data_IF_580230308500
#
_entry.id   IF_580230308500
#
_cell.length_a   1.000
_cell.length_b   1.000
_cell.length_c   1.000
_cell.angle_alpha   90.00
_cell.angle_beta   90.00
_cell.angle_gamma   90.00
#
_symmetry.space_group_name_H-M   'P 1'
#
loop_
_entity.id
_entity.type
_entity.pdbx_description
1 polymer ?
#
# COMPACT_ATOMS: atom_id res chain seq x y z
N UNK A 1 11.42 -8.71 0.25
CA UNK A 1 10.20 -9.98 0.14
C UNK A 1 9.15 -10.41 -1.12
N UNK A 2 8.87 -9.40 -1.58
CA UNK A 2 7.75 -9.25 -2.68
C UNK A 2 8.38 -9.68 -3.99
N UNK A 3 9.96 -9.71 -4.38
CA UNK A 3 10.37 -10.05 -5.25
C UNK A 3 11.11 -11.66 -4.98
N UNK A 4 10.79 -12.01 -3.76
CA UNK A 4 11.36 -13.28 -2.98
C UNK A 4 9.75 -14.36 -3.77
N UNK A 5 8.62 -13.48 -3.40
CA UNK A 5 7.39 -14.22 -3.85
C UNK A 5 7.00 -14.45 -5.24
N UNK A 6 7.07 -13.34 -5.95
CA UNK A 6 6.76 -13.28 -6.97
C UNK A 6 7.93 -13.24 -8.21
N UNK A 7 8.93 -13.54 -7.93
CA UNK A 7 10.18 -13.16 -8.78
C UNK A 7 10.50 -11.92 -9.74
N UNK A 8 11.76 -11.53 -10.06
CA UNK A 8 12.12 -10.27 -10.06
C UNK A 8 10.87 -9.60 -11.44
N UNK A 9 10.49 -8.80 -11.82
CA UNK A 9 9.67 -7.91 -12.80
C UNK A 9 8.54 -8.91 -13.64
N UNK A 10 8.18 -9.97 -12.86
CA UNK A 10 7.20 -10.96 -13.45
C UNK A 10 5.83 -10.32 -13.30
N UNK A 11 5.16 -10.37 -14.50
CA UNK A 11 3.47 -10.17 -14.70
C UNK A 11 2.80 -11.28 -13.76
N UNK A 12 1.39 -10.64 -13.95
CA UNK A 12 1.07 -11.67 -12.82
C UNK A 12 0.50 -13.05 -13.76
N UNK A 13 0.41 -13.01 -14.99
CA UNK A 13 0.56 -14.39 -15.97
C UNK A 13 1.40 -15.05 -15.70
N UNK A 14 2.66 -14.60 -15.55
CA UNK A 14 4.27 -14.72 -15.61
C UNK A 14 4.63 -15.60 -14.17
N UNK A 15 3.80 -15.15 -13.55
CA UNK A 15 3.84 -15.69 -11.78
C UNK A 15 2.98 -16.86 -11.84
N UNK A 16 1.85 -16.87 -11.98
CA UNK A 16 1.11 -18.07 -12.22
C UNK A 16 1.67 -19.34 -12.93
N UNK A 17 2.21 -19.17 -14.08
CA UNK A 17 2.89 -20.46 -14.84
C UNK A 17 4.27 -20.45 -14.49
N UNK A 18 4.90 -19.31 -13.60
CA UNK A 18 6.06 -19.85 -12.33
C UNK A 18 6.00 -21.02 -11.17
N UNK A 19 4.87 -20.96 -10.92
CA UNK A 19 4.00 -21.91 -9.34
C UNK A 19 4.73 -20.79 -8.31
N UNK A 20 4.63 -19.22 -8.38
CA UNK A 20 5.12 -18.07 -7.70
C UNK A 20 3.32 -17.99 -7.04
N UNK A 21 3.70 -17.08 -5.73
CA UNK A 21 2.73 -16.45 -5.38
C UNK A 21 2.42 -14.87 -5.32
N UNK A 22 1.47 -14.14 -5.92
CA UNK A 22 1.48 -13.01 -6.32
C UNK A 22 1.22 -12.61 -4.72
N UNK A 23 2.30 -11.28 -4.47
CA UNK A 23 2.22 -10.60 -3.15
C UNK A 23 1.25 -9.09 -2.88
N UNK A 24 0.70 -9.24 -1.82
CA UNK A 24 -0.38 -8.49 -1.70
C UNK A 24 0.03 -7.12 -0.42
N UNK A 25 0.52 -6.25 -1.73
CA UNK A 25 0.58 -4.83 -0.47
C UNK A 25 -0.59 -4.59 0.41
N UNK A 26 -0.28 -4.45 1.83
CA UNK A 26 -1.61 -3.97 2.51
C UNK A 26 -0.94 -3.85 3.89
N UNK A 27 -1.59 -2.77 4.90
CA UNK A 27 -2.86 -2.49 4.67
C UNK A 27 -2.83 -0.58 3.91
N UNK A 28 -3.38 -0.23 2.86
CA UNK A 28 -2.50 0.66 2.43
C UNK A 28 -4.19 2.10 2.41
N UNK A 29 -3.77 3.00 3.62
CA UNK A 29 -2.48 2.96 3.89
C UNK A 29 -2.63 3.60 5.68
N UNK A 30 -1.12 4.41 6.27
CA UNK A 30 -1.70 4.18 7.40
C UNK A 30 -2.02 3.41 8.58
N UNK A 31 -1.88 2.43 8.28
CA UNK A 31 -3.20 1.64 9.02
C UNK A 31 -2.29 1.33 10.64
N UNK A 32 -0.47 1.59 10.60
CA UNK A 32 -0.11 1.71 11.60
C UNK A 32 -0.12 2.83 12.72
N UNK A 33 -0.81 3.83 12.19
CA UNK A 33 -0.51 5.34 12.81
C UNK A 33 -1.71 5.52 13.10
N UNK A 34 -2.78 4.74 13.55
CA UNK A 34 -4.23 5.04 13.57
C UNK A 34 -4.00 5.33 15.90
N UNK A 35 -4.67 6.39 15.75
CA UNK A 35 -5.26 6.74 17.51
C UNK A 35 -4.88 5.64 18.41
N UNK A 36 -4.69 5.84 19.50
CA UNK A 36 -3.95 4.96 20.26
C UNK A 36 -3.63 3.69 19.75
N UNK A 37 -3.41 3.45 18.84
CA UNK A 37 -3.29 1.98 18.24
C UNK A 37 -4.48 1.31 18.21
N UNK A 38 -5.55 1.63 18.19
CA UNK A 38 -6.68 0.97 17.97
C UNK A 38 -6.76 0.55 16.62
N UNK A 39 -7.45 -0.96 16.37
CA UNK A 39 -7.53 -1.22 15.16
C UNK A 39 -8.91 -0.06 14.34
N UNK A 40 -9.26 0.08 13.28
CA UNK A 40 -10.21 0.92 12.97
C UNK A 40 -10.78 2.76 12.87
N UNK A 41 -9.55 2.80 13.91
CA UNK A 41 -9.39 4.27 14.64
C UNK A 41 -8.97 5.04 13.16
N UNK A 42 -9.38 6.18 13.37
CA UNK A 42 -9.06 7.55 12.70
C UNK A 42 -7.07 7.97 12.84
N UNK A 43 -6.56 8.24 11.57
CA UNK A 43 -5.15 8.69 11.46
C UNK A 43 -5.05 10.46 11.37
N UNK A 44 -4.71 10.62 12.20
CA UNK A 44 -4.27 12.04 12.62
C UNK A 44 -2.97 12.05 12.48
N UNK A 45 -2.11 12.76 10.93
CA UNK A 45 -1.10 13.23 10.99
C UNK A 45 -1.21 14.09 9.86
N UNK A 46 0.11 15.27 9.99
CA UNK A 46 0.19 15.77 8.96
C UNK A 46 0.67 15.22 7.60
N UNK A 47 0.50 15.80 6.07
CA UNK A 47 0.84 14.97 4.99
C UNK A 47 2.79 15.21 5.16
N UNK A 48 3.40 16.11 5.78
CA UNK A 48 4.65 15.56 5.64
C UNK A 48 4.86 14.41 6.26
N UNK A 49 4.28 13.95 6.96
CA UNK A 49 4.67 12.83 7.69
C UNK A 49 4.48 12.08 7.50
N UNK A 50 3.38 11.87 6.11
CA UNK A 50 2.55 10.50 5.59
C UNK A 50 3.95 10.50 4.57
N UNK A 51 3.80 11.73 3.68
CA UNK A 51 5.34 11.40 2.89
C UNK A 51 6.63 10.84 3.19
N UNK A 52 7.26 11.53 4.36
CA UNK A 52 8.30 10.93 4.63
C UNK A 52 8.68 9.88 5.40
N UNK A 53 7.98 9.34 6.09
CA UNK A 53 7.41 8.30 7.21
C UNK A 53 6.81 7.08 7.23
N UNK A 54 5.64 7.19 6.27
CA UNK A 54 4.79 6.09 6.30
C UNK A 54 4.66 5.33 4.43
N UNK A 55 4.65 6.67 3.63
CA UNK A 55 4.44 6.00 2.53
C UNK A 55 5.49 5.34 1.37
N UNK A 56 6.17 5.90 1.90
CA UNK A 56 7.92 5.38 1.36
C UNK A 56 8.06 3.72 0.88
N UNK A 57 8.07 3.36 2.26
CA UNK A 57 7.78 1.82 1.95
C UNK A 57 6.59 1.18 0.67
N UNK A 58 5.72 1.79 1.07
CA UNK A 58 4.50 1.40 0.06
C UNK A 58 4.81 1.85 -1.35
N UNK A 59 5.90 2.71 -1.63
CA UNK A 59 6.11 3.14 -3.11
C UNK A 59 7.38 2.26 -3.42
N UNK A 60 8.44 2.05 -2.30
CA UNK A 60 9.28 0.94 -2.78
C UNK A 60 8.71 -0.71 -3.02
N UNK A 61 7.75 -0.77 -2.90
CA UNK A 61 6.77 -2.21 -2.86
C UNK A 61 6.25 -2.07 -3.92
N UNK A 62 5.47 -0.94 -4.58
CA UNK A 62 4.58 -0.70 -5.96
C UNK A 62 5.73 -1.30 -7.06
N UNK A 63 7.00 -0.22 -7.06
CA UNK A 63 7.91 -0.45 -7.74
C UNK A 63 8.79 -1.41 -7.84
N UNK A 64 8.51 -2.36 -6.49
CA UNK A 64 9.26 -3.82 -7.05
C UNK A 64 8.05 -4.76 -7.64
N UNK A 65 6.83 -4.40 -8.12
CA UNK A 65 5.88 -5.08 -9.35
C UNK A 65 5.35 -5.75 -8.57
N UNK A 66 4.60 -5.44 -7.15
CA UNK A 66 3.64 -5.88 -6.48
C UNK A 66 2.42 -6.15 -7.26
N UNK A 67 2.03 -7.83 -6.89
CA UNK A 67 0.78 -7.81 -7.92
C UNK A 67 -0.81 -6.78 -7.68
N UNK A 68 -0.71 -7.01 -5.97
CA UNK A 68 -1.97 -6.44 -5.93
C UNK A 68 -2.31 -5.79 -4.56
N UNK A 69 -3.01 -4.55 -4.42
CA UNK A 69 -2.85 -3.65 -3.18
C UNK A 69 -4.29 -3.94 -2.04
N UNK A 70 -3.99 -4.00 -1.25
CA UNK A 70 -5.76 -3.73 -0.44
C UNK A 70 -5.63 -2.98 0.36
N UNK A 71 -6.40 -1.85 0.35
CA UNK A 71 -6.98 -0.27 0.79
C UNK A 71 -6.92 -0.87 2.57
N UNK A 72 -6.81 0.01 3.19
CA UNK A 72 -6.67 0.28 5.04
C UNK A 72 -8.41 0.35 5.34
N UNK A 73 -8.45 0.32 6.26
CA UNK A 73 -9.81 0.04 6.84
C UNK A 73 -9.86 1.77 7.34
N UNK A 74 -9.22 2.69 8.06
CA UNK A 74 -9.43 3.81 8.99
C UNK A 74 -9.60 4.73 8.16
N UNK A 75 -9.66 5.45 8.83
CA UNK A 75 -10.31 7.06 7.99
C UNK A 75 -8.78 8.10 7.84
N UNK A 76 -8.91 8.68 6.81
CA UNK A 76 -7.75 9.57 6.87
C UNK A 76 -8.56 11.02 6.46
N UNK A 77 -7.79 12.23 6.65
CA UNK A 77 -8.15 13.32 6.78
C UNK A 77 -10.37 13.11 6.85
N UNK A 78 -10.78 12.67 7.70
CA UNK A 78 -12.39 12.17 7.89
C UNK A 78 -13.02 11.22 6.52
N UNK A 79 -12.31 11.06 5.99
CA UNK A 79 -12.63 10.60 4.74
C UNK A 79 -12.21 9.00 5.01
N UNK A 80 -13.12 7.45 4.35
CA UNK A 80 -12.28 6.20 4.31
C UNK A 80 -11.06 6.29 3.25
N UNK A 81 -9.84 5.64 3.70
CA UNK A 81 -9.18 5.45 3.11
C UNK A 81 -8.99 4.64 1.87
N UNK A 82 -10.37 3.94 1.27
CA UNK A 82 -11.06 3.22 0.35
C UNK A 82 -11.58 4.23 -0.66
N UNK A 83 -12.14 5.40 0.16
CA UNK A 83 -12.66 6.54 -0.71
C UNK A 83 -11.78 7.80 -0.70
N UNK A 84 -10.64 7.68 -0.10
CA UNK A 84 -9.22 8.92 -0.28
C UNK A 84 -8.70 9.62 -1.24
N UNK A 85 -9.63 9.68 -2.33
CA UNK A 85 -9.56 10.00 -4.19
C UNK A 85 -7.64 10.37 -3.96
N UNK A 86 -7.59 11.19 -3.19
CA UNK A 86 -5.52 11.49 -3.15
C UNK A 86 -4.98 10.49 -3.11
N UNK A 87 -5.35 9.57 -1.82
CA UNK A 87 -4.38 8.74 -1.08
C UNK A 87 -4.63 7.48 -2.76
N UNK A 88 -5.26 7.39 -3.01
CA UNK A 88 -5.46 6.46 -4.30
C UNK A 88 -4.99 6.66 -5.29
N UNK A 89 -4.69 8.19 -5.65
CA UNK A 89 -4.46 8.35 -6.99
C UNK A 89 -2.97 8.17 -6.53
N UNK A 90 -1.96 8.65 -5.47
CA UNK A 90 -0.92 8.25 -4.94
C UNK A 90 -0.11 6.26 -5.41
N UNK A 91 -1.10 6.32 -5.34
CA UNK A 91 -0.62 4.44 -5.84
C UNK A 91 -0.50 4.28 -6.93
N UNK A 92 -1.43 4.98 -7.81
CA UNK A 92 -1.48 5.10 -9.68
C UNK A 92 -0.03 5.88 -9.85
N UNK A 93 0.34 6.89 -9.35
CA UNK A 93 1.39 7.68 -9.60
C UNK A 93 2.87 6.93 -8.82
N UNK A 94 2.89 6.17 -8.23
CA UNK A 94 3.72 5.19 -8.37
C UNK A 94 4.07 3.84 -8.96
N UNK A 95 3.42 3.74 -9.73
CA UNK A 95 3.27 2.65 -10.46
C UNK A 95 4.32 3.41 -12.12
N UNK A 96 4.28 4.58 -12.38
CA UNK A 96 4.98 5.32 -13.34
C UNK A 96 6.33 5.40 -13.03
#
# INVERSE_FOLDING_TARGET
MTQGYQGVDMRTEEILRANRIMACLKHFALYGGVESGKEYNTVDMSRVRMMNQYLPPYEAVVKAGVGSVMSSFNLIDYTPATANKWMMTFICRCRR
#
